data_IF_773748486873
#
_entry.id   IF_773748486873
#
_cell.length_a   1.000
_cell.length_b   1.000
_cell.length_c   1.000
_cell.angle_alpha   90.00
_cell.angle_beta   90.00
_cell.angle_gamma   90.00
#
_symmetry.space_group_name_H-M   'P 1'
#
loop_
_entity.id
_entity.type
_entity.pdbx_description
1 polymer ?
#
# COMPACT_ATOMS: atom_id res chain seq x y z
N UNK A 1 -35.54 1.48 11.09
CA UNK A 1 -34.52 1.80 10.72
C UNK A 1 -33.56 0.65 9.94
N UNK A 2 -33.16 1.02 8.61
CA UNK A 2 -32.05 -0.02 8.02
C UNK A 2 -30.76 0.33 8.15
N UNK A 3 -30.65 -0.59 8.90
CA UNK A 3 -29.05 -1.37 8.89
C UNK A 3 -28.04 -0.81 7.97
N UNK A 4 -27.21 -0.02 8.13
CA UNK A 4 -25.89 0.28 7.04
C UNK A 4 -24.89 -0.72 7.54
N UNK A 5 -25.37 -1.60 6.70
CA UNK A 5 -24.27 -3.17 6.48
C UNK A 5 -22.91 -2.49 5.64
N UNK A 6 -22.05 -2.28 6.74
CA UNK A 6 -20.92 -1.50 6.10
C UNK A 6 -19.67 -2.64 5.57
N UNK A 7 -19.80 -2.75 4.37
CA UNK A 7 -18.91 -3.71 3.70
C UNK A 7 -17.43 -3.23 3.46
N UNK A 8 -16.57 -3.91 4.17
CA UNK A 8 -15.20 -3.53 4.01
C UNK A 8 -14.96 -4.15 2.82
N UNK A 9 -14.99 -2.44 1.74
CA UNK A 9 -14.23 -2.97 0.14
C UNK A 9 -12.80 -3.05 0.42
N UNK A 10 -12.82 -3.85 -0.12
CA UNK A 10 -11.33 -4.50 -0.46
C UNK A 10 -10.57 -3.62 -1.11
N UNK A 11 -9.19 -3.46 -0.59
CA UNK A 11 -8.44 -2.34 -0.70
C UNK A 11 -7.87 -2.85 -2.25
N UNK A 12 -8.52 -1.07 -3.02
CA UNK A 12 -7.93 -1.06 -4.93
C UNK A 12 -6.87 -1.89 -5.00
N UNK A 13 -6.70 -2.56 -6.12
CA UNK A 13 -5.58 -3.20 -6.78
C UNK A 13 -4.59 -1.90 -6.78
N UNK A 14 -5.05 -1.12 -7.25
CA UNK A 14 -4.12 0.04 -7.59
C UNK A 14 -3.29 0.91 -6.60
N UNK A 15 -3.79 0.70 -5.29
CA UNK A 15 -2.97 0.88 -4.43
C UNK A 15 -1.78 0.05 -4.18
N UNK A 16 -1.99 -1.36 -4.24
CA UNK A 16 -0.69 -2.04 -4.05
C UNK A 16 -0.13 -1.65 -5.20
N UNK A 17 -0.44 -1.51 -6.64
CA UNK A 17 0.21 -1.20 -7.64
C UNK A 17 0.96 -0.03 -7.38
N UNK A 18 0.79 1.55 -7.50
CA UNK A 18 1.49 2.41 -6.42
C UNK A 18 2.77 2.42 -6.01
N UNK A 19 2.56 1.36 -4.27
CA UNK A 19 3.29 1.27 -3.52
C UNK A 19 4.34 0.28 -4.31
N UNK A 20 4.15 -0.83 -5.23
CA UNK A 20 5.35 -1.26 -6.06
C UNK A 20 6.22 -0.37 -7.09
N UNK A 21 5.46 0.61 -7.52
CA UNK A 21 6.07 1.16 -8.27
C UNK A 21 6.98 2.54 -7.35
N UNK A 22 6.07 2.64 -6.66
CA UNK A 22 6.92 4.00 -5.70
C UNK A 22 8.19 3.67 -4.85
N UNK A 23 7.94 2.03 -4.68
CA UNK A 23 9.72 1.17 -4.09
C UNK A 23 10.66 1.40 -5.30
N UNK A 24 9.83 0.70 -6.53
CA UNK A 24 11.20 0.89 -7.41
C UNK A 24 11.48 2.08 -7.65
N UNK A 25 10.62 3.00 -8.02
CA UNK A 25 11.70 4.56 -8.28
C UNK A 25 12.21 5.01 -6.79
N UNK A 26 12.04 5.12 -5.89
CA UNK A 26 12.88 5.06 -4.77
C UNK A 26 14.19 4.40 -4.75
N UNK A 27 14.41 3.35 -5.08
CA UNK A 27 15.93 2.30 -5.44
C UNK A 27 16.38 2.39 -6.20
N UNK A 28 15.88 3.04 -7.36
CA UNK A 28 16.45 2.95 -8.72
C UNK A 28 16.81 4.48 -9.47
N UNK A 29 15.71 5.46 -8.65
CA UNK A 29 16.41 6.74 -8.87
C UNK A 29 16.27 7.97 -7.65
N UNK A 30 15.61 7.79 -6.67
CA UNK A 30 15.60 8.91 -5.45
C UNK A 30 17.02 8.53 -4.36
N UNK A 31 17.45 6.96 -4.30
CA UNK A 31 18.50 6.30 -3.77
C UNK A 31 20.01 6.81 -4.10
N UNK A 32 19.99 6.60 -5.62
CA UNK A 32 21.19 7.19 -5.89
C UNK A 32 21.20 9.04 -5.98
N UNK A 33 20.35 9.40 -6.39
CA UNK A 33 20.11 11.13 -5.97
C UNK A 33 20.44 11.59 -4.50
N UNK A 34 19.74 11.11 -3.72
CA UNK A 34 19.56 11.09 -2.03
C UNK A 34 19.59 10.10 -1.40
N UNK A 35 20.36 9.57 -0.85
CA UNK A 35 20.60 8.16 0.70
C UNK A 35 19.13 8.72 1.19
N UNK A 36 19.23 10.35 1.93
CA UNK A 36 18.17 10.11 3.51
C UNK A 36 17.61 9.75 2.29
N UNK A 37 16.79 10.63 1.52
CA UNK A 37 15.10 10.28 1.10
C UNK A 37 15.03 8.99 0.33
N UNK A 38 16.13 8.50 -0.39
CA UNK A 38 15.85 7.28 -1.03
C UNK A 38 15.29 6.20 -0.06
N UNK A 39 16.03 6.02 1.15
CA UNK A 39 15.45 5.13 2.24
C UNK A 39 14.66 5.54 2.87
N UNK A 40 14.12 6.59 3.71
CA UNK A 40 12.35 7.27 3.96
C UNK A 40 12.13 6.65 3.06
N UNK A 41 11.65 7.32 1.40
CA UNK A 41 10.74 6.53 0.90
C UNK A 41 10.64 5.08 0.55
N UNK A 42 11.71 4.35 0.37
CA UNK A 42 11.38 2.93 0.29
C UNK A 42 11.02 2.15 1.88
N UNK A 43 11.15 2.80 2.87
CA UNK A 43 10.44 2.47 4.36
C UNK A 43 8.96 2.91 4.07
N UNK A 44 8.61 3.77 3.42
CA UNK A 44 7.14 4.24 3.21
C UNK A 44 6.57 3.56 2.30
N UNK A 45 7.15 3.14 1.06
CA UNK A 45 6.54 2.68 0.19
C UNK A 45 5.90 0.41 0.35
N UNK A 46 7.58 0.34 1.38
CA UNK A 46 7.28 -0.87 1.82
C UNK A 46 6.57 -1.24 2.68
N UNK A 47 6.52 -0.54 3.99
CA UNK A 47 5.06 -0.38 4.99
C UNK A 47 3.70 -0.50 4.27
N UNK A 48 3.36 0.60 2.88
CA UNK A 48 2.68 0.52 2.36
C UNK A 48 1.78 -0.61 1.94
N UNK A 49 2.90 -1.50 1.04
CA UNK A 49 3.17 -2.60 0.19
C UNK A 49 2.57 -3.95 1.46
N UNK A 50 2.90 -3.56 3.06
CA UNK A 50 2.50 -4.65 3.90
C UNK A 50 1.43 -4.15 4.27
N UNK A 51 0.68 -2.94 4.93
CA UNK A 51 -0.45 -2.53 4.72
C UNK A 51 -1.61 -2.92 3.51
N UNK A 52 -1.48 -3.12 2.16
CA UNK A 52 -1.80 -3.56 1.37
C UNK A 52 -2.48 -4.67 1.36
N UNK A 53 -1.05 -5.74 1.73
CA UNK A 53 -1.44 -7.36 1.82
C UNK A 53 -2.33 -7.88 2.83
N UNK A 54 -2.29 -6.60 4.58
CA UNK A 54 -2.95 -6.99 5.29
C UNK A 54 -4.10 -6.46 5.21
N UNK A 55 -4.79 -5.56 4.22
CA UNK A 55 -5.93 -5.29 3.94
C UNK A 55 -6.89 -5.77 2.78
N UNK A 56 -5.91 -6.54 1.58
CA UNK A 56 -6.28 -7.80 1.06
C UNK A 56 -6.97 -9.19 1.52
N UNK A 57 -5.96 -9.41 2.93
CA UNK A 57 -6.44 -10.47 3.84
C UNK A 57 -7.71 -10.46 4.28
N UNK A 58 -8.29 -9.50 4.72
CA UNK A 58 -9.34 -9.00 5.49
C UNK A 58 -10.49 -9.03 3.68
N UNK A 59 -10.71 -10.39 3.73
CA UNK A 59 -11.62 -10.51 2.55
C UNK A 59 -13.10 -10.15 3.31
N UNK A 60 -14.26 -9.67 2.54
CA UNK A 60 -15.34 -9.41 3.13
C UNK A 60 -16.03 -10.42 3.98
N UNK A 61 -16.20 -9.71 5.31
CA UNK A 61 -16.90 -10.25 6.13
C UNK A 61 -18.35 -10.79 5.57
N UNK A 62 -18.39 -11.96 4.80
CA UNK A 62 -19.57 -12.74 4.53
C UNK A 62 -20.38 -13.36 5.45
N UNK A 63 -20.95 -12.69 6.21
CA UNK A 63 -22.26 -13.44 6.89
C UNK A 63 -23.09 -13.29 6.23
#
# INVERSE_FOLDING_TARGET
MVDKKWVAAPLKKTFMLSAMLGFIVSAYWVYPASLNWGIAFMVVFAAMFVASLVSAEKGPVVE
#
